data_IF_074942852456
#
_entry.id   IF_074942852456
#
_cell.length_a   1.000
_cell.length_b   1.000
_cell.length_c   1.000
_cell.angle_alpha   90.00
_cell.angle_beta   90.00
_cell.angle_gamma   90.00
#
_symmetry.space_group_name_H-M   'P 1'
#
loop_
_entity.id
_entity.type
_entity.pdbx_description
1 polymer ?
#
# COMPACT_ATOMS: atom_id res chain seq x y z
N UNK A 1 3.15 23.48 -5.08
CA UNK A 1 2.22 22.65 -5.68
C UNK A 1 1.55 21.76 -4.52
N UNK A 2 -0.17 22.04 -4.41
CA UNK A 2 -0.98 20.90 -3.29
C UNK A 2 -0.62 19.71 -3.44
N UNK A 3 0.16 19.24 -2.18
CA UNK A 3 0.28 17.61 -2.21
C UNK A 3 -0.95 16.95 -2.60
N UNK A 4 -1.35 15.69 -2.95
CA UNK A 4 -2.33 15.05 -3.39
C UNK A 4 -2.76 14.46 -2.20
N UNK A 5 -4.20 14.21 -1.85
CA UNK A 5 -5.08 13.97 -0.83
C UNK A 5 -5.44 12.39 -1.08
N UNK A 6 -4.56 11.90 -0.05
CA UNK A 6 -3.83 9.98 -0.38
C UNK A 6 -5.30 9.32 -0.28
N UNK A 7 -6.53 9.89 0.34
CA UNK A 7 -7.90 8.69 0.23
C UNK A 7 -8.74 8.90 -1.41
N UNK A 8 -8.86 10.48 -1.59
CA UNK A 8 -9.33 10.61 -2.31
C UNK A 8 -8.81 10.90 -3.44
N UNK A 9 -7.36 10.90 -3.91
CA UNK A 9 -6.65 11.22 -4.99
C UNK A 9 -5.53 9.89 -5.69
N UNK A 10 -5.17 8.90 -4.00
CA UNK A 10 -4.24 7.92 -4.93
C UNK A 10 -5.09 6.27 -4.08
N UNK A 11 -5.68 6.44 -3.12
CA UNK A 11 -6.25 5.06 -2.99
C UNK A 11 -7.52 4.86 -3.44
N UNK A 12 -8.61 5.94 -4.17
CA UNK A 12 -9.65 5.56 -4.96
C UNK A 12 -9.37 5.11 -6.27
N UNK A 13 -8.02 5.50 -6.97
CA UNK A 13 -7.68 5.06 -8.15
C UNK A 13 -7.73 3.43 -8.40
N UNK A 14 -7.24 3.07 -7.28
CA UNK A 14 -6.70 1.53 -7.32
C UNK A 14 -7.88 0.70 -6.11
N UNK A 15 -8.60 1.15 -5.16
CA UNK A 15 -9.53 0.84 -4.60
C UNK A 15 -11.17 1.06 -5.30
N UNK A 16 -11.50 -0.04 -6.00
CA UNK A 16 -12.74 0.28 -6.84
C UNK A 16 -13.86 -0.85 -6.08
N UNK A 17 -15.22 -0.90 -6.60
CA UNK A 17 -15.86 -1.92 -6.78
C UNK A 17 -15.49 -3.06 -7.74
N UNK A 18 -14.70 -2.70 -8.39
CA UNK A 18 -14.28 -3.70 -9.46
C UNK A 18 -12.89 -4.53 -9.19
N UNK A 19 -12.50 -4.08 -8.52
CA UNK A 19 -11.28 -4.95 -7.65
C UNK A 19 -11.09 -5.31 -6.68
N UNK A 20 -12.07 -4.90 -5.60
CA UNK A 20 -12.58 -5.73 -4.30
C UNK A 20 -14.29 -5.71 -4.54
N UNK A 21 -14.30 -6.85 -3.54
CA UNK A 21 -15.72 -7.31 -3.27
C UNK A 21 -16.26 -6.03 -1.92
N UNK A 22 -17.40 -6.08 -2.19
CA UNK A 22 -18.19 -4.93 -1.21
C UNK A 22 -17.70 -4.68 -0.10
N UNK A 23 -17.70 -5.88 0.53
CA UNK A 23 -17.26 -6.29 1.80
C UNK A 23 -15.65 -6.09 2.47
N UNK A 24 -14.99 -6.06 0.93
CA UNK A 24 -13.41 -5.97 1.64
C UNK A 24 -13.28 -4.33 1.17
N UNK A 25 -13.82 -3.74 0.24
CA UNK A 25 -14.26 -2.65 -0.05
C UNK A 25 -14.40 -1.49 1.31
N UNK A 26 -15.47 -1.89 2.03
CA UNK A 26 -16.11 -1.12 3.54
C UNK A 26 -14.98 -1.21 4.09
N UNK A 27 -14.35 -2.40 4.18
CA UNK A 27 -13.27 -2.63 5.39
C UNK A 27 -12.08 -1.83 4.89
N UNK A 28 -11.63 -2.01 3.57
CA UNK A 28 -10.60 -1.21 3.54
C UNK A 28 -10.62 0.76 3.36
N UNK A 29 -11.79 0.74 3.27
CA UNK A 29 -12.19 2.25 3.25
C UNK A 29 -12.22 2.90 4.80
N UNK A 30 -12.63 2.04 5.35
CA UNK A 30 -12.68 2.25 7.26
C UNK A 30 -11.31 2.19 7.26
N UNK A 31 -10.29 1.13 7.71
CA UNK A 31 -9.42 1.35 7.81
C UNK A 31 -8.34 2.90 7.13
N UNK A 32 -8.72 2.67 5.95
CA UNK A 32 -7.86 4.33 5.54
C UNK A 32 -8.28 4.94 5.91
N UNK A 33 -9.46 5.67 6.18
CA UNK A 33 -9.93 6.60 7.00
C UNK A 33 -9.88 6.46 8.46
N UNK A 34 -9.59 5.74 9.25
CA UNK A 34 -9.44 5.31 10.91
C UNK A 34 -7.85 5.77 10.78
N UNK A 35 -6.93 5.24 9.12
CA UNK A 35 -5.16 5.66 9.29
C UNK A 35 -4.80 7.09 9.19
N UNK A 36 -5.99 7.76 8.40
CA UNK A 36 -5.89 8.99 8.18
C UNK A 36 -6.13 9.82 9.26
N UNK A 37 -7.12 9.78 10.30
CA UNK A 37 -7.33 10.36 11.45
C UNK A 37 -6.47 10.37 12.23
N UNK A 38 -5.60 8.64 12.47
CA UNK A 38 -4.62 8.79 13.62
C UNK A 38 -3.35 8.89 13.09
N UNK A 39 -3.06 8.97 11.79
CA UNK A 39 -1.37 9.71 11.32
C UNK A 39 -1.54 11.12 11.08
N UNK A 40 -2.81 11.43 10.61
CA UNK A 40 -2.81 12.89 10.19
C UNK A 40 -2.20 13.11 9.20
N UNK A 41 -2.22 12.70 8.22
CA UNK A 41 -1.45 12.40 6.47
C UNK A 41 -2.33 13.54 5.69
N UNK A 42 -3.47 13.73 5.71
CA UNK A 42 -4.65 14.39 4.97
C UNK A 42 -4.07 15.26 4.48
N UNK A 43 -4.06 15.62 3.28
CA UNK A 43 -3.56 17.00 2.55
C UNK A 43 -4.85 18.36 2.81
N UNK A 44 -5.63 18.43 3.56
CA UNK A 44 -6.64 18.83 4.46
C UNK A 44 -6.47 19.02 5.73
N UNK A 45 -5.68 19.73 6.62
CA UNK A 45 -5.58 20.28 7.77
C UNK A 45 -4.45 19.14 8.34
N UNK A 46 -3.52 17.87 7.74
CA UNK A 46 -2.78 17.25 8.29
C UNK A 46 -1.06 18.02 7.88
N UNK A 47 -0.83 16.66 7.70
CA UNK A 47 0.96 16.96 7.09
C UNK A 47 1.20 15.75 6.45
N UNK A 48 1.16 16.01 4.54
CA UNK A 48 1.00 14.57 4.36
C UNK A 48 2.92 14.21 4.78
N UNK A 49 3.76 14.53 5.13
CA UNK A 49 4.85 13.96 5.06
C UNK A 49 4.44 12.48 6.45
N UNK A 50 3.51 12.59 7.26
CA UNK A 50 3.36 11.53 7.79
C UNK A 50 3.02 10.43 7.20
N UNK A 51 2.31 10.66 6.09
CA UNK A 51 2.06 9.49 5.31
C UNK A 51 3.11 8.01 5.63
N UNK A 52 4.44 8.46 5.43
CA UNK A 52 6.08 7.60 6.06
C UNK A 52 5.45 6.87 7.22
N UNK A 53 5.05 7.42 8.26
CA UNK A 53 4.79 7.15 9.49
C UNK A 53 3.59 5.86 9.38
N UNK A 54 2.45 6.55 8.64
CA UNK A 54 1.37 5.21 8.12
C UNK A 54 2.39 4.56 6.99
N UNK A 55 2.67 4.27 6.39
CA UNK A 55 3.29 2.99 5.45
C UNK A 55 4.03 2.37 6.02
N UNK A 56 5.11 2.98 7.28
CA UNK A 56 5.81 1.83 7.93
C UNK A 56 4.84 1.46 9.28
N UNK A 57 3.98 0.99 9.60
CA UNK A 57 3.20 0.70 10.76
C UNK A 57 2.42 -0.67 10.58
N UNK A 58 2.00 -0.93 11.81
CA UNK A 58 1.39 -2.46 11.86
C UNK A 58 -0.01 -2.09 10.86
N UNK A 59 -0.79 -0.85 11.20
CA UNK A 59 -1.97 -0.29 10.24
C UNK A 59 -1.92 -0.46 8.73
N UNK A 60 -0.49 -0.20 8.72
CA UNK A 60 -0.11 0.05 7.07
C UNK A 60 -0.03 -2.15 6.67
N UNK A 61 0.55 -2.76 7.23
CA UNK A 61 0.81 -4.30 6.86
C UNK A 61 -0.95 -5.02 7.03
N UNK A 62 -1.83 -4.68 8.13
CA UNK A 62 -3.17 -4.83 8.18
C UNK A 62 -3.91 -4.15 7.22
N UNK A 63 -3.91 -3.61 6.20
CA UNK A 63 -4.15 -2.99 5.10
C UNK A 63 -3.62 -4.20 3.88
N UNK A 64 -2.83 -4.26 3.93
CA UNK A 64 -1.80 -5.00 2.96
C UNK A 64 -2.50 -6.25 2.25
N UNK A 65 -2.73 -7.03 4.31
CA UNK A 65 -2.90 -8.40 4.10
C UNK A 65 -4.52 -8.20 3.64
N UNK A 66 -5.68 -7.47 3.97
CA UNK A 66 -7.33 -7.03 2.97
C UNK A 66 -6.68 -6.59 1.84
N UNK A 67 -5.72 -6.19 0.99
CA UNK A 67 -5.71 -6.33 -0.13
C UNK A 67 -5.15 -7.17 -0.92
N UNK A 68 -4.66 -7.09 -0.42
CA UNK A 68 -3.47 -8.60 -1.14
C UNK A 68 -2.30 -7.63 -2.08
N UNK A 69 -1.29 -8.67 -2.47
CA UNK A 69 -0.01 -8.42 -3.32
C UNK A 69 -0.64 -7.42 -4.04
N UNK A 70 -1.43 -7.72 -5.24
CA UNK A 70 -1.15 -6.94 -6.54
C UNK A 70 -1.97 -5.31 -6.62
N UNK A 71 -3.11 -5.36 -5.52
CA UNK A 71 -3.55 -4.20 -5.25
C UNK A 71 -2.77 -3.31 -3.99
N UNK A 72 -1.75 -4.12 -3.24
CA UNK A 72 -0.75 -3.15 -2.55
C UNK A 72 -0.06 -2.66 -3.35
N UNK A 73 0.78 -3.49 -4.43
CA UNK A 73 1.92 -2.93 -5.21
C UNK A 73 1.24 -1.62 -6.20
N UNK A 74 0.17 -1.70 -6.71
CA UNK A 74 -0.24 -0.46 -7.13
C UNK A 74 -0.84 0.72 -6.21
N UNK A 75 -1.06 0.43 -5.48
CA UNK A 75 -1.18 1.76 -4.30
C UNK A 75 0.53 2.01 -3.86
N UNK A 76 1.25 1.16 -4.16
CA UNK A 76 2.62 1.39 -3.83
C UNK A 76 2.99 2.27 -5.01
N UNK A 77 2.46 2.24 -6.13
CA UNK A 77 2.87 2.94 -7.62
C UNK A 77 2.38 4.03 -7.67
N UNK A 78 1.73 4.26 -7.08
CA UNK A 78 0.74 5.32 -7.24
C UNK A 78 0.69 6.55 -6.47
N UNK A 79 1.37 6.21 -5.09
CA UNK A 79 1.84 6.84 -4.13
C UNK A 79 3.22 7.30 -5.05
N UNK A 80 4.52 6.97 -5.29
CA UNK A 80 5.23 7.11 -5.63
C UNK A 80 5.56 7.83 -6.46
N UNK A 81 3.85 7.82 -7.63
CA UNK A 81 3.36 8.37 -8.67
C UNK A 81 3.39 10.03 -8.29
N UNK A 82 2.90 10.12 -7.09
CA UNK A 82 1.50 11.56 -7.23
C UNK A 82 2.59 12.41 -5.77
N UNK A 83 2.83 11.30 -5.06
CA UNK A 83 3.85 12.52 -3.92
C UNK A 83 5.07 13.41 -4.35
N UNK A 84 5.65 14.68 -3.82
CA UNK A 84 7.01 14.92 -4.62
C UNK A 84 7.60 14.46 -3.11
N UNK A 85 7.30 14.49 -1.96
CA UNK A 85 8.26 14.03 -0.94
C UNK A 85 9.16 12.64 -0.72
N UNK A 86 10.33 13.04 -1.34
CA UNK A 86 11.64 11.92 -1.51
C UNK A 86 11.31 10.81 -0.42
N UNK A 87 11.05 11.13 0.98
CA UNK A 87 11.11 10.53 1.84
C UNK A 87 9.85 9.14 2.09
N UNK A 88 8.44 9.56 1.32
CA UNK A 88 7.19 9.37 1.08
C UNK A 88 7.52 7.98 -0.29
N UNK A 89 8.60 8.50 -1.38
CA UNK A 89 9.02 7.68 -2.33
C UNK A 89 9.95 6.68 -1.81
N UNK A 90 10.75 7.10 -1.18
CA UNK A 90 11.79 5.75 -0.61
C UNK A 90 11.06 5.13 0.07
N UNK A 91 9.98 5.82 0.92
CA UNK A 91 9.24 4.48 2.07
C UNK A 91 8.51 3.60 1.43
N UNK A 92 7.96 4.11 0.19
CA UNK A 92 6.85 2.95 -0.48
C UNK A 92 7.97 2.56 -1.49
N UNK A 93 8.70 2.56 -2.55
CA UNK A 93 9.34 2.16 -3.11
C UNK A 93 10.41 0.96 -1.92
N UNK A 94 11.16 0.73 -0.63
CA UNK A 94 11.30 0.07 0.36
C UNK A 94 10.02 -0.95 0.19
N UNK A 95 9.13 -0.98 0.34
CA UNK A 95 8.34 -1.41 0.81
C UNK A 95 7.66 -2.36 -0.52
N UNK A 96 7.56 -2.16 -1.68
CA UNK A 96 7.83 -2.57 -2.68
C UNK A 96 8.38 -3.88 -3.16
N UNK A 97 9.91 -3.08 -3.32
CA UNK A 97 10.97 -4.47 -2.90
C UNK A 97 10.82 -5.37 -1.81
N UNK A 98 10.37 -5.19 -0.43
CA UNK A 98 10.48 -6.38 0.27
C UNK A 98 9.50 -7.40 -0.43
N UNK A 99 8.19 -6.73 -0.47
CA UNK A 99 7.11 -7.62 -1.51
C UNK A 99 7.72 -8.16 -2.20
N UNK A 100 8.68 -7.90 -3.34
CA UNK A 100 9.04 -8.70 -4.77
C UNK A 100 9.75 -9.61 -4.46
N UNK A 101 10.83 -9.10 -3.34
CA UNK A 101 11.63 -10.07 -2.54
C UNK A 101 11.19 -11.00 -2.11
N UNK A 102 10.02 -11.25 -1.16
CA UNK A 102 9.32 -11.79 -0.36
C UNK A 102 8.71 -13.09 -2.08
N UNK A 103 8.25 -12.75 -3.07
CA UNK A 103 7.90 -13.42 -4.17
C UNK A 103 9.19 -14.46 -4.52
N UNK A 104 10.47 -13.07 -5.06
CA UNK A 104 11.13 -14.24 -5.43
C UNK A 104 11.50 -15.41 -4.67
N UNK A 105 11.54 -15.17 -3.40
CA UNK A 105 12.08 -16.31 -2.39
C UNK A 105 11.02 -17.31 -2.44
N UNK A 106 9.82 -17.12 -2.96
CA UNK A 106 8.86 -18.47 -2.61
C UNK A 106 8.47 -18.93 -4.09
N UNK A 107 8.93 -18.47 -4.78
CA UNK A 107 9.35 -19.16 -6.34
C UNK A 107 10.32 -19.76 -6.17
N UNK A 108 11.52 -19.53 -5.87
CA UNK A 108 12.81 -20.10 -5.88
C UNK A 108 12.14 -21.65 -4.56
N UNK A 109 11.68 -21.69 -3.67
CA UNK A 109 11.71 -22.65 -2.97
C UNK A 109 10.40 -23.71 -3.56
N UNK A 110 9.57 -23.03 -4.24
CA UNK A 110 8.43 -23.81 -4.80
C UNK A 110 8.88 -25.06 -6.09
N UNK A 111 9.93 -24.08 -7.13
CA UNK A 111 10.77 -24.81 -7.59
C UNK A 111 11.88 -25.77 -7.16
N UNK A 112 12.56 -25.04 -6.24
CA UNK A 112 13.82 -26.24 -5.52
C UNK A 112 12.74 -27.99 -5.12
N UNK A 113 11.13 -27.50 -4.68
CA UNK A 113 10.30 -28.72 -4.14
C UNK A 113 10.24 -29.53 -5.28
N UNK A 114 9.77 -28.71 -6.59
CA UNK A 114 9.30 -29.83 -7.73
C UNK A 114 10.49 -30.54 -8.48
N UNK A 115 11.98 -30.11 -8.03
CA UNK A 115 13.33 -30.87 -9.09
C UNK A 115 13.66 -31.95 -7.86
N UNK A 116 13.30 -32.22 -6.31
CA UNK A 116 13.48 -33.15 -5.35
C UNK A 116 12.90 -34.25 -5.56
N UNK A 117 11.30 -34.15 -6.25
CA UNK A 117 10.13 -35.32 -6.55
C UNK A 117 10.75 -36.09 -7.47
N UNK A 118 11.45 -36.70 -8.49
CA UNK A 118 11.70 -36.82 -9.67
C UNK A 118 12.75 -38.00 -9.67
#
# INVERSE_FOLDING_TARGET
MSQPDFLRHVASRVISPNSLDLKRLDDVRRLLAAAEAKYKFSSYGGDPKKLVNYLLSPDFTELTFILGTDLTKKLLEEIIKDYDYQEIKDAAKKILEEIDGYTEMEDKDAVITYKRGL
#
